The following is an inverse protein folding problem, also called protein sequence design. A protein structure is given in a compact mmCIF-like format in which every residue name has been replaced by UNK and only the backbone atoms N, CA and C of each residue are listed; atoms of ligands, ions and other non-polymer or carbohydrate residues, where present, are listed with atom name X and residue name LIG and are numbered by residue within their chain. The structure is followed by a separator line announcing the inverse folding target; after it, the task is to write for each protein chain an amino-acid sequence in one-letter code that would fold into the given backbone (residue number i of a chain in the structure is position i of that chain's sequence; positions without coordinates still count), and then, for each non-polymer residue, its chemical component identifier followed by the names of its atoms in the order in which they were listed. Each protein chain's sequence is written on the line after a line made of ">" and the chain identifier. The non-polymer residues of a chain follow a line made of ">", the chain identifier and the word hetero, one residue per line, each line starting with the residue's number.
data_IF_298912805175
#
_entry.id   IF_298912805175
#
_cell.length_a   1.000
_cell.length_b   1.000
_cell.length_c   1.000
_cell.angle_alpha   90.00
_cell.angle_beta   90.00
_cell.angle_gamma   90.00
#
_symmetry.space_group_name_H-M   'P 1'
#
loop_
_entity.id
_entity.type
_entity.pdbx_description
1 polymer ?
#
# COMPACT_ATOMS: atom_id res chain seq x y z
N UNK A 1 -6.86 13.53 -20.66
CA UNK A 1 -5.99 13.14 -20.52
C UNK A 1 -5.76 12.98 -18.99
N UNK A 2 -5.44 11.89 -18.04
CA UNK A 2 -4.55 12.14 -17.14
C UNK A 2 -3.14 12.67 -16.66
N UNK A 3 -3.40 13.82 -15.75
CA UNK A 3 -2.17 14.28 -15.10
C UNK A 3 -1.51 13.73 -14.35
N UNK A 4 -0.30 13.54 -14.51
CA UNK A 4 0.49 12.53 -13.51
C UNK A 4 0.87 13.65 -12.94
N UNK A 5 0.95 13.23 -11.18
CA UNK A 5 1.18 13.83 -9.53
C UNK A 5 1.40 12.65 -9.33
N UNK A 6 2.70 13.26 -8.25
CA UNK A 6 2.67 12.28 -6.93
C UNK A 6 1.34 11.98 -6.21
N UNK A 7 1.32 10.21 -5.83
CA UNK A 7 0.69 9.93 -5.64
C UNK A 7 0.28 9.27 -3.69
N UNK A 8 -0.72 9.72 -3.24
CA UNK A 8 -0.27 8.83 -1.49
C UNK A 8 -1.44 8.03 -1.13
N UNK A 9 -1.23 6.96 -0.96
CA UNK A 9 -1.81 5.56 -0.52
C UNK A 9 -1.82 5.49 0.91
N UNK A 10 -3.54 5.54 1.29
CA UNK A 10 -3.71 4.94 2.67
C UNK A 10 -4.34 4.12 3.08
N UNK A 11 -3.59 2.82 3.33
CA UNK A 11 -4.82 1.52 4.19
C UNK A 11 -5.50 1.93 5.52
N UNK A 12 -6.76 1.68 5.77
CA UNK A 12 -7.41 1.13 6.69
C UNK A 12 -7.23 -0.63 6.97
N UNK A 13 -6.18 -1.09 7.54
CA UNK A 13 -5.93 -2.51 8.12
C UNK A 13 -6.51 -2.56 9.16
N UNK A 14 -6.86 -3.87 9.01
CA UNK A 14 -7.88 -4.82 10.41
C UNK A 14 -6.66 -5.32 11.00
N UNK A 15 -6.99 -4.75 11.98
CA UNK A 15 -5.17 -5.21 12.47
C UNK A 15 -6.28 -6.68 14.07
N UNK A 16 -7.33 -6.72 13.96
CA UNK A 16 -7.57 -8.23 14.80
C UNK A 16 -7.44 -9.34 13.78
N UNK A 17 -7.93 -8.89 12.75
CA UNK A 17 -7.81 -10.09 11.62
C UNK A 17 -6.18 -10.35 10.85
N UNK A 18 -5.37 -8.90 11.20
CA UNK A 18 -3.72 -9.40 11.41
C UNK A 18 -3.19 -10.14 12.61
N UNK A 19 -4.00 -9.69 13.27
CA UNK A 19 -3.24 -10.78 14.63
C UNK A 19 -3.74 -12.11 14.45
N UNK A 20 -4.85 -13.16 14.46
CA UNK A 20 -5.03 -13.61 13.74
C UNK A 20 -4.49 -14.31 12.70
N UNK A 21 -4.07 -13.75 12.06
CA UNK A 21 -3.16 -14.36 10.77
C UNK A 21 -2.00 -14.10 11.02
N UNK A 22 -1.33 -13.68 12.46
CA UNK A 22 0.26 -14.12 13.28
C UNK A 22 0.88 -13.04 12.29
N UNK A 23 0.36 -11.53 11.85
CA UNK A 23 0.98 -10.49 10.88
C UNK A 23 1.13 -9.11 11.93
N UNK A 24 0.50 -9.35 12.92
CA UNK A 24 0.43 -7.93 13.57
C UNK A 24 1.58 -7.93 14.42
N UNK A 25 2.72 -7.05 15.04
CA UNK A 25 2.90 -6.05 13.86
C UNK A 25 3.75 -6.42 12.56
N UNK A 26 3.74 -7.29 12.57
CA UNK A 26 5.34 -7.67 11.10
C UNK A 26 4.71 -7.57 10.13
N UNK A 27 3.20 -7.10 9.72
CA UNK A 27 2.52 -7.12 8.66
C UNK A 27 2.92 -5.49 7.85
N UNK A 28 3.13 -5.13 9.00
CA UNK A 28 3.12 -3.22 8.57
C UNK A 28 4.58 -3.27 7.97
N UNK A 29 5.99 -3.78 8.60
CA UNK A 29 7.29 -4.04 8.28
C UNK A 29 7.20 -4.60 6.83
N UNK A 30 5.83 -5.61 6.19
CA UNK A 30 6.23 -6.54 5.24
C UNK A 30 5.87 -5.42 3.87
N UNK A 31 4.75 -4.72 4.10
CA UNK A 31 3.83 -3.99 3.81
C UNK A 31 4.83 -2.28 2.61
N UNK A 32 5.68 -1.79 4.35
CA UNK A 32 6.53 -0.84 4.14
C UNK A 32 7.44 -1.46 2.99
N UNK A 33 8.42 -2.56 3.04
CA UNK A 33 9.20 -2.58 2.46
C UNK A 33 8.82 -3.13 0.63
N UNK A 34 7.70 -3.63 0.35
CA UNK A 34 6.96 -4.07 -0.58
C UNK A 34 6.99 -2.38 -1.26
N UNK A 35 6.47 -1.64 -0.87
CA UNK A 35 5.98 0.10 -1.30
C UNK A 35 7.45 0.42 -1.81
N UNK A 36 8.59 0.46 -0.77
CA UNK A 36 9.68 1.03 -0.91
C UNK A 36 10.56 -0.03 -2.36
N UNK A 37 10.42 -0.96 -2.82
CA UNK A 37 10.71 -1.60 -3.65
C UNK A 37 10.04 -0.93 -5.16
N UNK A 38 8.61 -0.58 -4.99
CA UNK A 38 8.22 0.34 -5.62
C UNK A 38 8.70 1.43 -6.07
N UNK A 39 9.40 2.34 -5.55
CA UNK A 39 9.21 3.33 -5.46
C UNK A 39 8.53 4.54 -4.30
N UNK A 40 7.90 3.86 -3.48
CA UNK A 40 7.17 4.76 -2.91
C UNK A 40 7.82 4.91 -1.23
N UNK A 41 7.46 6.20 -0.80
CA UNK A 41 8.41 6.26 0.85
C UNK A 41 7.09 6.20 2.06
N UNK A 42 7.60 5.60 2.96
CA UNK A 42 6.29 5.13 3.92
C UNK A 42 5.86 6.52 4.76
N UNK A 43 4.91 6.73 4.99
CA UNK A 43 4.64 8.04 5.70
C UNK A 43 4.21 7.20 6.90
N UNK A 44 3.66 7.60 8.24
CA UNK A 44 3.24 7.45 9.21
C UNK A 44 1.54 6.63 9.18
N UNK A 45 1.53 5.11 10.20
CA UNK A 45 0.96 4.81 9.97
C UNK A 45 1.07 3.90 8.63
N UNK A 46 -0.17 3.36 8.15
CA UNK A 46 -0.41 2.65 6.32
C UNK A 46 -0.34 3.68 5.69
N UNK A 47 0.37 4.75 5.20
CA UNK A 47 0.52 5.73 4.16
C UNK A 47 1.93 5.33 3.11
N UNK A 48 1.67 5.90 2.36
CA UNK A 48 2.86 5.60 1.28
C UNK A 48 2.73 6.51 0.56
N UNK A 49 3.66 7.37 0.02
CA UNK A 49 3.85 8.30 -0.98
C UNK A 49 4.74 7.90 -2.09
N UNK A 50 4.10 7.86 -3.59
CA UNK A 50 5.22 7.52 -4.40
C UNK A 50 6.11 9.10 -4.67
N UNK A 51 7.69 8.73 -4.80
CA UNK A 51 8.39 9.45 -4.92
C UNK A 51 8.31 10.02 -6.46
N UNK A 52 7.67 8.98 -7.64
CA UNK A 52 7.76 9.69 -8.48
C UNK A 52 6.20 10.36 -9.21
N UNK A 53 6.01 11.38 -10.12
CA UNK A 53 4.75 11.31 -10.17
C UNK A 53 4.15 10.07 -11.06
N UNK A 54 3.18 9.91 -10.90
CA UNK A 54 2.10 8.67 -11.69
C UNK A 54 0.98 9.11 -11.64
N UNK A 55 0.39 8.19 -12.77
CA UNK A 55 -1.28 8.23 -13.53
C UNK A 55 -1.35 7.22 -12.57
N UNK A 56 -2.85 6.89 -12.97
CA UNK A 56 -3.96 5.72 -12.37
C UNK A 56 -3.50 4.49 -12.91
N UNK A 57 -3.41 4.39 -14.38
CA UNK A 57 -2.97 2.69 -14.51
C UNK A 57 -1.32 2.32 -13.87
N UNK A 58 -0.47 3.36 -13.51
CA UNK A 58 0.47 3.20 -12.86
C UNK A 58 0.71 2.64 -11.86
N UNK A 59 -0.61 3.79 -11.15
CA UNK A 59 -0.41 3.16 -9.73
C UNK A 59 -1.26 1.80 -9.21
N UNK A 60 -2.63 1.50 -10.43
CA UNK A 60 -2.73 0.06 -10.61
C UNK A 60 -2.17 -1.08 -10.51
N UNK A 61 -1.21 -0.71 -11.53
CA UNK A 61 -0.35 -1.85 -11.47
C UNK A 61 0.93 -2.20 -10.23
N UNK A 62 1.32 -0.89 -9.82
CA UNK A 62 1.94 -0.82 -8.44
C UNK A 62 0.79 -2.15 -7.61
N UNK A 63 -0.31 -1.16 -7.49
CA UNK A 63 -1.16 -1.97 -6.33
C UNK A 63 -1.11 -3.80 -6.43
N UNK A 64 -1.51 -3.61 -7.69
CA UNK A 64 -1.51 -5.29 -7.90
C UNK A 64 -0.26 -6.37 -7.96
N UNK A 65 0.89 -5.56 -7.92
CA UNK A 65 2.26 -6.04 -7.78
C UNK A 65 2.65 -6.29 -6.36
N UNK A 66 1.75 -5.44 -5.47
CA UNK A 66 2.04 -5.47 -3.83
C UNK A 66 0.72 -6.57 -3.72
N UNK A 67 -0.05 -6.75 -3.62
CA UNK A 67 -0.82 -7.49 -3.73
C UNK A 67 -0.33 -8.83 -3.93
N UNK A 68 0.14 -9.53 -5.24
CA UNK A 68 1.00 -10.40 -5.43
C UNK A 68 2.24 -10.56 -4.32
N UNK A 69 2.75 -9.54 -4.04
CA UNK A 69 4.12 -10.10 -3.27
C UNK A 69 3.12 -10.06 -1.71
N UNK A 70 2.63 -9.71 -1.34
CA UNK A 70 1.64 -9.64 0.09
C UNK A 70 0.16 -10.37 -0.02
N UNK A 71 0.60 -11.37 -0.21
CA UNK A 71 -1.50 -11.85 -0.77
C UNK A 71 -2.14 -11.67 0.15
N UNK A 72 -1.90 -11.75 1.61
CA UNK A 72 -2.28 -11.39 2.83
C UNK A 72 -3.12 -10.00 2.60
N UNK A 73 -2.80 -9.22 2.20
CA UNK A 73 -3.29 -7.99 1.96
C UNK A 73 -4.81 -8.25 2.10
N UNK A 74 -5.41 -8.66 0.66
CA UNK A 74 -6.70 -8.71 0.69
C UNK A 74 -7.80 -9.06 1.63
N UNK A 75 -7.28 -9.79 2.77
CA UNK A 75 -8.12 -10.26 3.91
C UNK A 75 -7.87 -9.55 5.00
N UNK A 76 -6.87 -8.10 5.36
CA UNK A 76 -6.55 -7.51 6.12
C UNK A 76 -6.89 -6.28 5.79
N UNK A 77 -7.37 -5.84 4.34
CA UNK A 77 -7.69 -4.52 3.97
C UNK A 77 -9.13 -3.87 4.08
N UNK A 78 -9.13 -3.57 5.57
CA UNK A 78 -10.47 -2.28 5.62
C UNK A 78 -11.04 -1.80 4.27
N UNK A 79 -10.06 -0.28 4.07
CA UNK A 79 -10.48 0.56 3.16
C UNK A 79 -9.04 0.66 2.66
N UNK A 80 -8.89 1.22 1.03
CA UNK A 80 -7.41 1.78 0.67
C UNK A 80 -7.73 3.36 0.03
N UNK A 81 -7.34 4.48 -0.08
CA UNK A 81 -7.47 5.31 -0.31
C UNK A 81 -6.54 6.12 -0.81
N UNK A 82 -6.51 6.23 -2.17
CA UNK A 82 -5.98 6.94 -3.20
C UNK A 82 -5.80 8.74 -3.40
N UNK A 83 -5.18 9.53 -3.36
CA UNK A 83 -4.96 10.99 -3.10
C UNK A 83 -3.87 11.39 -3.91
N UNK A 84 -4.28 12.34 -4.34
CA UNK A 84 -3.00 13.38 -5.03
C UNK A 84 -2.46 14.52 -4.81
#
# INVERSE_FOLDING_TARGET
>A
MERRIRKAINFDLDTEQMRAMSLYPNGYGLLKKSFEKHDFTHRQGSGYISNAKLDSDQVNDIMAAVVKEQPWLTECVKKIDVTD
#
